data_IF_086250246159
#
_entry.id   IF_086250246159
#
_cell.length_a   1.000
_cell.length_b   1.000
_cell.length_c   1.000
_cell.angle_alpha   90.00
_cell.angle_beta   90.00
_cell.angle_gamma   90.00
#
_symmetry.space_group_name_H-M   'P 1'
#
loop_
_entity.id
_entity.type
_entity.pdbx_description
1 polymer ?
#
# COMPACT_ATOMS: atom_id res chain seq x y z
N UNK A 1 -17.42 -16.50 -24.99
CA UNK A 1 -15.81 -16.69 -24.54
C UNK A 1 -16.06 -16.45 -23.10
N UNK A 2 -16.54 -15.95 -22.37
CA UNK A 2 -16.75 -15.85 -20.70
C UNK A 2 -17.30 -17.50 -20.41
N UNK A 3 -18.21 -17.81 -20.72
CA UNK A 3 -19.09 -19.06 -20.67
C UNK A 3 -18.18 -19.86 -20.84
N UNK A 4 -17.57 -20.15 -22.30
CA UNK A 4 -16.18 -21.05 -22.28
C UNK A 4 -15.31 -21.44 -21.68
N UNK A 5 -14.28 -20.18 -21.03
CA UNK A 5 -13.65 -19.80 -20.42
C UNK A 5 -14.08 -20.23 -18.92
N UNK A 6 -15.08 -20.52 -18.28
CA UNK A 6 -15.65 -20.65 -17.28
C UNK A 6 -15.86 -21.88 -17.38
N UNK A 7 -16.21 -22.67 -17.94
CA UNK A 7 -16.30 -23.93 -18.27
C UNK A 7 -15.24 -24.89 -18.49
N UNK A 8 -14.42 -24.19 -19.15
CA UNK A 8 -13.00 -25.23 -19.30
C UNK A 8 -11.87 -24.72 -17.86
N UNK A 9 -12.20 -24.00 -17.03
CA UNK A 9 -11.60 -24.08 -15.60
C UNK A 9 -12.65 -23.33 -14.54
N UNK A 10 -13.37 -23.92 -14.24
CA UNK A 10 -14.54 -23.94 -13.27
C UNK A 10 -14.20 -23.36 -11.60
N UNK A 11 -12.80 -24.27 -11.50
CA UNK A 11 -11.89 -23.20 -10.13
C UNK A 11 -11.75 -22.13 -9.97
N UNK A 12 -10.88 -21.86 -11.42
CA UNK A 12 -10.18 -20.24 -11.56
C UNK A 12 -11.40 -19.51 -11.59
N UNK A 13 -12.79 -19.29 -11.41
CA UNK A 13 -13.99 -18.33 -11.42
C UNK A 13 -14.44 -18.03 -10.00
N UNK A 14 -14.79 -17.20 -9.87
CA UNK A 14 -15.79 -16.79 -8.58
C UNK A 14 -16.88 -15.83 -9.35
N UNK A 15 -17.51 -15.96 -8.69
CA UNK A 15 -18.97 -15.09 -9.21
C UNK A 15 -19.40 -14.00 -8.13
N UNK A 16 -19.60 -13.00 -7.94
CA UNK A 16 -20.22 -11.77 -7.01
C UNK A 16 -21.27 -10.76 -7.63
N UNK A 17 -22.38 -11.09 -6.54
CA UNK A 17 -23.11 -9.52 -7.31
C UNK A 17 -22.70 -8.48 -7.33
N UNK A 18 -23.29 -7.40 -8.62
CA UNK A 18 -22.69 -6.22 -9.12
C UNK A 18 -23.14 -5.64 -7.79
N UNK A 19 -22.26 -5.00 -7.14
CA UNK A 19 -22.14 -3.90 -6.11
C UNK A 19 -21.61 -2.33 -6.23
N UNK A 20 -22.84 -1.50 -6.40
CA UNK A 20 -22.28 0.08 -6.85
C UNK A 20 -21.42 0.30 -5.56
N UNK A 21 -19.90 0.71 -6.45
CA UNK A 21 -18.55 1.21 -5.36
C UNK A 21 -19.41 2.47 -5.12
N UNK A 22 -18.99 3.28 -4.20
CA UNK A 22 -19.08 4.61 -3.70
C UNK A 22 -18.03 5.27 -4.95
N UNK A 23 -18.62 6.37 -4.90
CA UNK A 23 -17.22 7.87 -5.97
C UNK A 23 -16.57 8.48 -4.54
N UNK A 24 -15.58 9.18 -4.94
CA UNK A 24 -14.86 10.24 -4.40
C UNK A 24 -14.71 11.33 -5.51
N UNK A 25 -14.66 12.70 -5.09
CA UNK A 25 -13.99 13.50 -6.13
C UNK A 25 -13.04 13.81 -6.45
N UNK A 26 -13.05 13.82 -7.87
CA UNK A 26 -10.96 13.36 -8.36
C UNK A 26 -11.06 14.89 -9.16
N UNK A 27 -9.85 14.89 -9.27
CA UNK A 27 -9.36 15.62 -10.37
C UNK A 27 -9.04 15.28 -11.92
N UNK A 28 -9.69 15.02 -12.63
CA UNK A 28 -9.61 14.86 -13.84
C UNK A 28 -10.02 15.98 -15.29
N UNK A 29 -8.25 16.08 -15.44
CA UNK A 29 -8.73 16.99 -16.89
C UNK A 29 -8.65 18.18 -16.27
N UNK A 30 -8.67 19.05 -15.35
CA UNK A 30 -8.61 20.37 -14.68
C UNK A 30 -10.09 20.85 -14.15
N UNK A 31 -11.15 19.13 -14.47
CA UNK A 31 -12.21 19.32 -13.71
C UNK A 31 -12.80 18.47 -12.84
N UNK A 32 -13.23 18.59 -11.45
CA UNK A 32 -13.85 17.81 -10.49
C UNK A 32 -14.74 16.66 -11.36
N UNK A 33 -14.72 15.29 -11.04
CA UNK A 33 -15.52 14.26 -11.34
C UNK A 33 -15.58 13.49 -10.67
N UNK A 34 -16.54 12.52 -10.24
CA UNK A 34 -16.75 11.43 -9.39
C UNK A 34 -15.84 10.09 -10.12
N UNK A 35 -15.34 9.42 -9.55
CA UNK A 35 -14.77 8.09 -9.75
C UNK A 35 -14.86 6.78 -8.65
N UNK A 36 -15.32 6.27 -8.83
CA UNK A 36 -15.56 4.59 -8.14
C UNK A 36 -13.94 4.74 -7.00
N UNK A 37 -13.89 3.87 -6.05
CA UNK A 37 -13.16 4.00 -4.99
C UNK A 37 -13.46 2.81 -4.33
N UNK A 38 -12.29 2.12 -3.74
CA UNK A 38 -12.28 1.21 -3.18
C UNK A 38 -11.19 1.68 -1.64
N UNK A 39 -11.16 0.90 -0.51
CA UNK A 39 -10.78 1.18 0.66
C UNK A 39 -10.20 -0.38 1.16
N UNK A 40 -9.09 0.09 1.36
CA UNK A 40 -7.93 -1.25 2.01
C UNK A 40 -7.49 -0.77 3.21
N UNK A 41 -8.29 -1.32 4.25
CA UNK A 41 -7.92 -0.95 5.98
C UNK A 41 -6.80 -1.95 6.30
N UNK A 42 -5.77 -1.79 6.80
CA UNK A 42 -5.09 -3.14 7.36
C UNK A 42 -5.16 -3.30 8.87
N UNK A 43 -5.69 -5.00 9.17
CA UNK A 43 -5.37 -5.20 10.49
C UNK A 43 -4.13 -5.54 10.66
N UNK A 44 -3.55 -5.46 12.00
CA UNK A 44 -2.53 -6.00 12.42
C UNK A 44 -2.75 -7.21 13.79
N UNK A 45 -2.05 -8.24 13.59
CA UNK A 45 -2.43 -9.56 14.57
C UNK A 45 -0.74 -9.67 15.15
N UNK A 46 -0.81 -9.47 16.92
CA UNK A 46 0.34 -9.40 17.35
C UNK A 46 0.65 -11.24 18.33
N UNK A 47 -0.45 -11.70 18.16
CA UNK A 47 -0.46 -12.76 19.15
C UNK A 47 -1.74 -12.67 20.05
N UNK A 48 -1.44 -11.72 20.52
CA UNK A 48 -2.62 -11.24 21.65
C UNK A 48 -4.03 -10.70 21.58
N UNK A 49 -4.16 -10.10 20.30
CA UNK A 49 -5.59 -9.13 19.83
C UNK A 49 -5.21 -8.86 18.29
N UNK A 50 -6.19 -8.45 17.94
CA UNK A 50 -6.39 -7.32 16.38
C UNK A 50 -7.09 -6.25 16.30
N UNK A 51 -5.68 -5.38 15.92
CA UNK A 51 -5.81 -4.04 15.51
C UNK A 51 -6.11 -3.21 14.02
N UNK A 52 -7.12 -2.44 13.99
CA UNK A 52 -7.41 -2.00 13.00
C UNK A 52 -6.54 -0.39 12.63
N UNK A 53 -5.48 -0.37 12.29
CA UNK A 53 -5.12 0.94 11.91
C UNK A 53 -6.03 2.20 11.66
N UNK A 54 -5.61 3.51 11.92
CA UNK A 54 -7.01 4.29 11.62
C UNK A 54 -6.77 4.86 10.21
N UNK A 55 -6.82 4.54 9.18
CA UNK A 55 -6.31 4.53 7.89
C UNK A 55 -6.36 3.37 7.20
N UNK A 56 -5.54 3.47 5.77
CA UNK A 56 -5.81 2.49 5.14
C UNK A 56 -5.45 3.03 3.55
N UNK A 57 -4.87 2.01 2.51
CA UNK A 57 -5.24 2.48 0.80
C UNK A 57 -6.18 2.50 0.13
N UNK A 58 -6.59 4.08 -0.03
CA UNK A 58 -7.70 4.30 -1.45
C UNK A 58 -7.14 4.27 -2.10
N UNK A 59 -8.09 3.64 -3.52
CA UNK A 59 -7.33 3.25 -4.57
C UNK A 59 -8.85 4.27 -5.63
N UNK A 60 -8.54 4.47 -6.46
CA UNK A 60 -9.55 5.42 -7.33
C UNK A 60 -9.32 4.70 -8.29
N UNK A 61 -10.75 4.19 -9.50
CA UNK A 61 -10.29 4.12 -10.83
C UNK A 61 -10.73 5.50 -11.24
N UNK A 62 -9.10 5.22 -12.46
CA UNK A 62 -9.60 6.70 -13.50
C UNK A 62 -10.24 7.00 -14.42
N UNK A 63 -10.39 5.77 -15.25
CA UNK A 63 -11.55 5.65 -15.89
C UNK A 63 -12.46 6.11 -15.57
N UNK A 64 -13.48 6.58 -16.63
CA UNK A 64 -14.89 6.95 -16.46
C UNK A 64 -16.17 5.56 -16.14
N UNK A 65 -16.31 5.23 -15.38
CA UNK A 65 -17.63 4.07 -15.43
C UNK A 65 -17.03 2.83 -14.75
N UNK A 66 -15.75 2.79 -14.54
CA UNK A 66 -14.68 1.53 -14.17
C UNK A 66 -15.07 1.27 -12.92
N UNK A 67 -15.51 -0.05 -12.42
CA UNK A 67 -15.65 -0.52 -11.73
C UNK A 67 -14.20 -1.30 -11.26
N UNK A 68 -13.22 -1.16 -12.01
CA UNK A 68 -11.76 -1.91 -11.93
C UNK A 68 -10.34 -0.50 -11.31
N UNK A 69 -10.57 -1.22 -10.14
CA UNK A 69 -9.44 -0.08 -9.35
C UNK A 69 -8.36 -0.95 -9.43
N UNK A 70 -7.90 -1.62 -10.17
CA UNK A 70 -6.47 -2.28 -10.34
C UNK A 70 -5.37 -0.84 -10.72
N UNK A 71 -4.09 -1.16 -10.23
CA UNK A 71 -3.03 -0.20 -10.38
C UNK A 71 -2.24 -0.40 -11.66
N UNK A 72 -2.31 -1.64 -12.05
CA UNK A 72 -1.90 -2.17 -13.99
C UNK A 72 -2.73 -1.63 -14.85
N UNK A 73 -3.92 -1.07 -14.67
CA UNK A 73 -4.60 -0.57 -15.60
C UNK A 73 -5.02 1.24 -15.39
N UNK A 74 -3.79 1.98 -14.63
CA UNK A 74 -4.18 2.90 -14.27
C UNK A 74 -4.78 3.89 -12.96
N UNK A 75 -5.08 2.87 -11.91
CA UNK A 75 -5.73 3.02 -10.52
C UNK A 75 -4.55 3.88 -9.89
N UNK A 76 -5.33 5.32 -9.38
CA UNK A 76 -4.93 6.35 -8.59
C UNK A 76 -4.68 6.11 -7.26
N UNK A 77 -4.27 6.64 -5.96
CA UNK A 77 -4.13 6.21 -4.91
C UNK A 77 -4.74 7.17 -4.09
N UNK A 78 -5.30 7.61 -3.72
CA UNK A 78 -5.68 8.84 -2.48
C UNK A 78 -5.44 8.58 -0.94
N UNK A 79 -5.08 9.44 -0.20
CA UNK A 79 -4.90 9.04 1.16
C UNK A 79 -6.30 9.27 1.73
N UNK A 80 -6.27 8.52 2.97
CA UNK A 80 -7.25 7.90 3.68
C UNK A 80 -7.36 8.97 5.26
N UNK A 81 -8.12 9.75 5.23
CA UNK A 81 -8.23 10.52 6.42
C UNK A 81 -9.37 9.67 7.70
N UNK A 82 -8.79 9.06 8.69
CA UNK A 82 -10.10 8.86 9.60
C UNK A 82 -10.22 9.69 10.99
N UNK A 83 -11.18 10.46 11.03
CA UNK A 83 -11.48 11.66 11.73
C UNK A 83 -11.85 10.73 13.62
N UNK A 84 -10.76 11.60 14.33
CA UNK A 84 -10.89 11.39 16.09
C UNK A 84 -12.26 12.43 15.44
N UNK A 85 -13.26 11.43 16.78
CA UNK A 85 -14.37 12.43 17.68
C UNK A 85 -14.10 13.37 18.17
N UNK A 86 -14.50 14.44 18.59
CA UNK A 86 -14.21 15.83 19.41
C UNK A 86 -12.87 15.55 19.96
N UNK A 87 -11.79 16.52 19.72
CA UNK A 87 -10.81 16.64 20.75
C UNK A 87 -10.27 14.70 21.02
N UNK A 88 -9.89 13.90 20.61
CA UNK A 88 -8.65 13.04 20.55
C UNK A 88 -7.48 13.26 20.25
N UNK A 89 -6.61 14.64 20.68
CA UNK A 89 -5.20 14.61 21.13
C UNK A 89 -5.44 13.48 21.43
N UNK A 90 -4.58 12.42 20.84
CA UNK A 90 -4.85 11.28 21.38
C UNK A 90 -4.33 11.09 22.78
N UNK A 91 -5.47 9.84 23.46
CA UNK A 91 -4.47 9.35 24.69
C UNK A 91 -3.39 8.17 24.17
N UNK A 92 -2.76 9.03 23.23
CA UNK A 92 -1.25 8.51 23.16
C UNK A 92 -0.97 9.04 24.52
N UNK A 93 -0.70 8.07 25.40
CA UNK A 93 0.25 8.92 26.45
C UNK A 93 1.55 8.59 25.71
N UNK A 94 2.00 10.37 26.30
CA UNK A 94 3.37 10.64 25.32
C UNK A 94 4.19 9.57 26.30
N UNK A 95 4.63 8.29 26.22
CA UNK A 95 5.15 7.95 26.63
C UNK A 95 6.82 8.40 25.63
N UNK A 96 7.21 9.34 26.18
CA UNK A 96 8.78 9.92 25.35
C UNK A 96 9.18 8.72 24.68
N UNK A 97 9.21 7.96 23.83
CA UNK A 97 10.37 7.18 23.59
C UNK A 97 11.83 7.00 24.57
N UNK A 98 12.01 6.57 25.24
CA UNK A 98 13.18 6.16 25.75
C UNK A 98 14.53 6.31 24.40
N UNK A 99 14.87 7.89 24.76
CA UNK A 99 15.89 8.06 23.34
C UNK A 99 16.77 6.30 22.88
N UNK A 100 16.32 6.37 21.90
CA UNK A 100 17.25 4.88 20.95
C UNK A 100 18.37 5.61 20.93
N UNK A 101 19.21 4.74 21.59
CA UNK A 101 20.73 5.34 21.26
C UNK A 101 20.87 5.48 19.73
N UNK A 102 21.01 6.25 18.69
CA UNK A 102 20.87 6.54 17.24
C UNK A 102 22.43 6.15 17.15
N UNK A 103 22.37 4.53 16.76
CA UNK A 103 23.93 3.46 16.50
C UNK A 103 23.01 2.25 16.65
N UNK A 104 23.41 1.69 15.39
CA UNK A 104 23.44 0.92 14.83
C UNK A 104 24.84 0.00 15.89
N UNK A 105 24.66 -0.95 17.08
CA UNK A 105 25.86 -1.56 17.22
C UNK A 105 26.58 -2.10 16.13
N UNK A 106 27.94 -1.55 16.19
CA UNK A 106 28.72 -2.25 14.92
C UNK A 106 29.23 -3.33 15.63
N UNK A 107 29.04 -3.80 16.79
CA UNK A 107 29.32 -5.19 16.76
C UNK A 107 28.76 -6.20 16.66
N UNK A 108 27.53 -6.24 15.90
CA UNK A 108 26.79 -7.55 15.35
C UNK A 108 27.18 -7.47 14.29
N UNK A 109 28.00 -6.76 12.96
CA UNK A 109 28.63 -6.50 12.18
C UNK A 109 29.56 -7.19 12.44
N UNK A 110 29.67 -8.43 12.07
CA UNK A 110 31.64 -9.22 11.98
C UNK A 110 31.95 -8.73 10.99
N UNK A 111 33.39 -8.42 11.03
CA UNK A 111 34.32 -7.74 10.10
C UNK A 111 33.92 -8.47 8.15
N UNK A 112 33.72 -9.48 8.55
CA UNK A 112 33.57 -9.63 6.93
C UNK A 112 32.01 -9.80 6.08
N UNK A 113 31.10 -8.89 6.89
CA UNK A 113 29.89 -8.31 6.56
C UNK A 113 30.16 -7.09 5.95
N UNK A 114 31.04 -6.33 6.48
CA UNK A 114 31.40 -5.25 5.89
C UNK A 114 32.22 -4.94 4.42
N UNK A 115 33.39 -6.17 4.19
CA UNK A 115 33.85 -6.27 3.11
C UNK A 115 33.06 -6.70 2.11
N UNK A 116 31.60 -7.62 2.23
CA UNK A 116 31.07 -7.93 1.07
C UNK A 116 30.25 -6.97 0.95
N UNK A 117 29.68 -6.07 1.31
CA UNK A 117 29.32 -4.89 1.37
C UNK A 117 29.41 -3.74 0.07
N UNK A 118 31.36 -3.69 0.23
CA UNK A 118 32.02 -2.55 -0.20
C UNK A 118 32.27 -3.30 -1.68
N UNK A 119 32.57 -5.31 -1.70
CA UNK A 119 32.66 -5.73 -3.01
C UNK A 119 31.38 -5.62 -4.23
N UNK A 120 29.91 -5.90 -3.08
CA UNK A 120 29.27 -5.46 -4.23
C UNK A 120 28.90 -3.98 -4.65
N UNK A 121 28.99 -2.94 -4.09
CA UNK A 121 29.32 -1.83 -4.34
C UNK A 121 30.23 -1.47 -5.84
N UNK A 122 31.42 -2.30 -5.47
CA UNK A 122 32.22 -2.23 -6.90
C UNK A 122 31.82 -2.32 -8.15
N UNK A 123 31.54 -3.86 -7.87
CA UNK A 123 30.56 -4.07 -9.06
C UNK A 123 29.61 -3.55 -9.88
N UNK A 124 28.69 -3.01 -9.32
CA UNK A 124 27.87 -2.36 -9.88
C UNK A 124 28.40 -1.07 -10.54
N UNK A 125 29.15 -0.42 -10.09
CA UNK A 125 29.69 0.88 -10.59
C UNK A 125 30.76 0.23 -12.22
N UNK A 126 31.29 -0.43 -12.23
CA UNK A 126 31.95 -1.13 -13.41
C UNK A 126 31.17 -1.08 -14.97
N UNK A 127 30.04 -1.39 -14.41
CA UNK A 127 28.61 -2.52 -15.79
C UNK A 127 27.59 -0.91 -15.78
N UNK A 128 28.26 0.39 -15.44
CA UNK A 128 27.28 1.76 -15.99
C UNK A 128 28.77 2.37 -16.55
N UNK A 129 29.35 2.14 -16.88
CA UNK A 129 30.43 2.69 -18.07
C UNK A 129 30.56 2.13 -18.96
N UNK A 130 29.55 1.90 -20.03
CA UNK A 130 29.83 1.38 -21.21
C UNK A 130 28.61 1.65 -21.63
N UNK A 131 28.38 2.71 -22.31
CA UNK A 131 27.50 3.17 -23.46
C UNK A 131 28.31 4.12 -24.56
#
# INVERSE_FOLDING_TARGET
KLRSDVLANPRGWIAQPVVQLSTVPTMIDGRMRPRHVDLRPFAVNNGEGIYVLPGGLTRVALPEGELIVNSSQGGGSKDTWVLARDGVRGQRKRTRPKAVPMGVPLADIGVEGVQQQQEQQQQSQTMGASC
#
